data_IF_143077393363
#
_entry.id   IF_143077393363
#
_cell.length_a   1.000
_cell.length_b   1.000
_cell.length_c   1.000
_cell.angle_alpha   90.00
_cell.angle_beta   90.00
_cell.angle_gamma   90.00
#
_symmetry.space_group_name_H-M   'P 1'
#
loop_
_entity.id
_entity.type
_entity.pdbx_description
1 polymer ?
#
# COMPACT_ATOMS: atom_id res chain seq x y z
N UNK A 1 -66.95 -1.96 -20.86
CA UNK A 1 -65.68 -0.86 -19.96
C UNK A 1 -65.02 -1.92 -18.68
N UNK A 2 -64.01 -2.22 -19.18
CA UNK A 2 -63.33 -2.93 -18.27
C UNK A 2 -62.46 -2.16 -16.97
N UNK A 3 -63.11 -2.30 -15.71
CA UNK A 3 -61.86 -1.78 -14.50
C UNK A 3 -60.73 -2.30 -14.74
N UNK A 4 -59.80 -2.07 -15.31
CA UNK A 4 -58.03 -2.43 -14.60
C UNK A 4 -57.99 -1.68 -13.13
N UNK A 5 -58.01 -3.49 -12.68
CA UNK A 5 -57.47 -3.08 -11.27
C UNK A 5 -55.81 -3.14 -11.17
N UNK A 6 -55.36 -1.54 -11.42
CA UNK A 6 -54.29 -1.55 -10.62
C UNK A 6 -53.39 -2.43 -10.00
N UNK A 7 -52.72 -2.89 -9.72
CA UNK A 7 -51.90 -3.90 -8.95
C UNK A 7 -51.38 -2.56 -7.67
N UNK A 8 -51.82 -2.80 -6.63
CA UNK A 8 -51.61 -1.94 -5.87
C UNK A 8 -49.82 -2.54 -5.23
N UNK A 9 -49.28 -1.77 -5.65
CA UNK A 9 -47.09 -2.42 -5.03
C UNK A 9 -46.86 -2.60 -4.07
N UNK A 10 -47.45 -3.62 -3.16
CA UNK A 10 -47.52 -4.04 -1.33
C UNK A 10 -46.26 -3.65 -1.39
N UNK A 11 -46.60 -1.99 -0.55
CA UNK A 11 -45.15 -1.57 0.16
C UNK A 11 -44.12 -2.22 1.07
N UNK A 12 -43.07 -2.68 0.71
CA UNK A 12 -42.32 -3.56 1.63
C UNK A 12 -42.42 -3.26 3.27
N UNK A 13 -42.86 -3.84 4.12
CA UNK A 13 -42.84 -3.20 5.09
C UNK A 13 -41.67 -2.77 5.94
N UNK A 14 -41.36 -1.39 6.80
CA UNK A 14 -40.08 -0.63 6.74
C UNK A 14 -39.49 -1.92 7.91
N UNK A 15 -38.27 -1.41 7.29
CA UNK A 15 -37.13 -2.94 8.09
C UNK A 15 -36.66 -2.15 9.16
N UNK A 16 -36.66 -3.13 10.78
CA UNK A 16 -35.93 -2.88 11.80
C UNK A 16 -34.52 -2.10 11.73
N UNK A 17 -34.69 -0.66 12.50
CA UNK A 17 -33.23 -0.45 12.36
C UNK A 17 -32.15 -1.58 13.13
N UNK A 18 -31.02 -1.47 12.59
CA UNK A 18 -29.70 -2.07 13.54
C UNK A 18 -29.50 -1.35 14.69
N UNK A 19 -29.00 -2.22 15.43
CA UNK A 19 -28.47 -1.88 17.04
C UNK A 19 -27.56 -1.11 17.28
N UNK A 20 -27.18 -0.40 17.50
CA UNK A 20 -26.26 0.53 17.92
C UNK A 20 -24.68 -0.18 18.26
N UNK A 21 -24.93 -1.53 18.78
CA UNK A 21 -23.91 -2.60 18.98
C UNK A 21 -23.63 -3.28 17.47
N UNK A 22 -24.67 -3.23 16.66
CA UNK A 22 -24.09 -3.83 15.29
C UNK A 22 -23.74 -3.01 14.40
N UNK A 23 -24.07 -1.68 14.59
CA UNK A 23 -23.25 -0.66 14.19
C UNK A 23 -21.71 -0.29 14.18
N UNK A 24 -21.70 -0.07 15.84
CA UNK A 24 -20.19 -0.12 16.02
C UNK A 24 -19.17 -1.19 15.83
N UNK A 25 -19.35 -2.50 15.67
CA UNK A 25 -19.08 -3.80 15.21
C UNK A 25 -18.78 -3.61 13.54
N UNK A 26 -19.83 -3.57 12.93
CA UNK A 26 -19.70 -3.07 11.63
C UNK A 26 -18.39 -1.89 10.94
N UNK A 27 -18.31 -0.54 12.01
CA UNK A 27 -17.07 0.32 11.92
C UNK A 27 -16.18 -0.21 12.56
N UNK A 28 -16.10 -1.26 13.40
CA UNK A 28 -14.60 -1.65 13.59
C UNK A 28 -14.12 -2.95 12.93
N UNK A 29 -15.17 -3.52 12.11
CA UNK A 29 -14.42 -4.38 11.17
C UNK A 29 -14.35 -3.78 10.02
N UNK A 30 -14.40 -2.31 9.48
CA UNK A 30 -14.42 -1.56 8.78
C UNK A 30 -12.69 -0.94 9.02
N UNK A 31 -12.75 -0.24 9.71
CA UNK A 31 -11.43 0.21 10.40
C UNK A 31 -10.55 -1.22 10.50
N UNK A 32 -10.78 -2.17 10.98
CA UNK A 32 -9.99 -3.18 10.91
C UNK A 32 -9.32 -3.54 9.48
N UNK A 33 -10.17 -3.73 8.70
CA UNK A 33 -9.71 -3.82 7.26
C UNK A 33 -8.97 -2.94 6.55
N UNK A 34 -9.14 -1.50 6.55
CA UNK A 34 -7.97 -0.26 6.46
C UNK A 34 -6.94 -0.70 7.24
N UNK A 35 -6.62 -0.79 8.43
CA UNK A 35 -5.72 -1.16 9.42
C UNK A 35 -4.96 -2.19 8.79
N UNK A 36 -5.33 -4.03 8.16
CA UNK A 36 -5.04 -4.53 7.45
C UNK A 36 -4.04 -4.17 6.35
N UNK A 37 -4.59 -3.41 5.08
CA UNK A 37 -4.34 -2.90 4.63
C UNK A 37 -2.76 -2.27 4.82
N UNK A 38 -2.93 -0.89 5.35
CA UNK A 38 -1.88 -0.03 6.40
C UNK A 38 -0.75 -1.22 6.62
N UNK A 39 -1.21 -2.16 7.41
CA UNK A 39 -0.10 -3.52 8.04
C UNK A 39 0.68 -3.88 7.29
N UNK A 40 -0.50 -4.65 5.96
CA UNK A 40 0.29 -5.18 4.69
C UNK A 40 1.15 -4.26 3.71
N UNK A 41 1.00 -3.21 3.72
CA UNK A 41 1.73 -1.88 2.82
C UNK A 41 3.30 -1.66 3.79
N UNK A 42 3.23 -2.14 5.14
CA UNK A 42 4.38 -1.14 5.85
C UNK A 42 5.04 -2.72 5.80
N UNK A 43 4.37 -3.95 5.80
CA UNK A 43 5.17 -5.06 5.82
C UNK A 43 5.96 -5.56 4.97
N UNK A 44 5.33 -5.08 3.68
CA UNK A 44 6.32 -5.02 2.19
C UNK A 44 7.19 -4.27 1.97
N UNK A 45 6.67 -2.58 2.37
CA UNK A 45 7.90 -1.81 2.23
C UNK A 45 9.47 -2.17 3.32
N UNK A 46 9.02 -3.24 4.16
CA UNK A 46 10.07 -3.13 4.92
C UNK A 46 10.71 -4.78 4.21
N UNK A 47 9.69 -5.39 3.93
CA UNK A 47 10.06 -6.99 3.20
C UNK A 47 11.26 -6.24 2.54
N UNK A 48 11.07 -5.43 1.39
CA UNK A 48 11.88 -5.08 0.25
C UNK A 48 12.93 -4.37 0.73
N UNK A 49 13.10 -3.72 1.33
CA UNK A 49 14.24 -3.25 2.07
C UNK A 49 14.98 -4.37 2.35
N UNK A 50 14.43 -5.70 3.46
CA UNK A 50 15.25 -6.43 3.90
C UNK A 50 16.00 -6.82 2.55
N UNK A 51 15.08 -7.18 1.22
CA UNK A 51 15.92 -8.31 0.51
C UNK A 51 16.93 -7.13 -0.06
N UNK A 52 16.63 -6.04 -0.63
CA UNK A 52 17.55 -5.32 -0.95
C UNK A 52 19.11 -5.22 -0.47
N UNK A 53 18.77 -5.20 0.43
CA UNK A 53 19.90 -4.85 1.70
C UNK A 53 20.61 -6.21 2.19
N UNK A 54 20.19 -7.34 2.02
CA UNK A 54 20.58 -8.51 2.32
C UNK A 54 22.12 -8.75 1.89
N UNK A 55 22.29 -8.47 0.38
CA UNK A 55 23.70 -8.04 0.02
C UNK A 55 24.35 -6.73 0.92
N UNK A 56 25.38 -7.29 1.94
CA UNK A 56 25.89 -6.09 2.27
C UNK A 56 27.04 -5.18 1.48
N UNK A 57 26.98 -5.13 0.58
CA UNK A 57 27.88 -4.11 -0.51
C UNK A 57 26.53 -3.18 -1.42
N UNK A 58 25.26 -3.19 -1.10
CA UNK A 58 24.41 -2.48 -1.40
C UNK A 58 24.49 -1.54 -0.13
N UNK A 59 24.95 -0.16 -1.12
CA UNK A 59 24.60 1.15 -0.04
C UNK A 59 23.14 1.90 -0.37
N UNK A 60 22.23 1.73 -1.66
CA UNK A 60 21.05 2.58 -1.65
C UNK A 60 20.49 1.42 -2.38
N UNK A 61 18.74 1.39 -2.48
CA UNK A 61 18.09 0.30 -3.35
C UNK A 61 16.79 1.72 -3.53
N UNK A 62 16.43 1.36 -4.70
CA UNK A 62 15.26 2.24 -5.05
C UNK A 62 13.93 1.09 -5.47
N UNK A 63 13.18 1.24 -5.27
CA UNK A 63 12.12 0.54 -5.58
C UNK A 63 11.95 0.80 -7.08
N UNK A 64 11.13 0.32 -8.52
CA UNK A 64 10.99 0.21 -9.80
C UNK A 64 9.46 0.73 -9.40
N UNK A 65 8.83 1.77 -10.12
CA UNK A 65 7.48 2.54 -9.85
C UNK A 65 6.48 1.73 -10.34
N UNK A 66 7.07 0.92 -11.55
CA UNK A 66 5.72 -0.50 -11.52
C UNK A 66 5.53 -1.33 -11.05
N UNK A 67 6.57 -1.95 -9.68
CA UNK A 67 6.50 -2.43 -8.54
C UNK A 67 5.05 -2.16 -7.78
N UNK A 68 5.04 -1.09 -7.45
CA UNK A 68 3.26 -0.53 -6.71
C UNK A 68 2.49 -0.92 -7.58
N UNK A 69 2.09 -1.37 -8.74
CA UNK A 69 1.09 -1.84 -9.65
C UNK A 69 0.62 -3.10 -9.42
N UNK A 70 1.25 -3.89 -9.20
CA UNK A 70 1.54 -5.00 -8.62
C UNK A 70 0.60 -5.45 -7.56
N UNK A 71 0.52 -4.70 -6.76
CA UNK A 71 0.09 -4.51 -5.14
C UNK A 71 -1.37 -3.69 -5.28
N UNK A 72 -1.89 -2.88 -6.46
CA UNK A 72 -2.83 -2.50 -6.41
C UNK A 72 -4.42 -3.53 -6.39
N UNK A 73 -4.22 -4.43 -7.19
CA UNK A 73 -5.17 -5.75 -7.13
C UNK A 73 -5.32 -6.16 -5.65
N UNK A 74 -4.11 -6.81 -4.87
CA UNK A 74 -4.10 -7.13 -3.19
C UNK A 74 -4.78 -5.75 -2.15
N UNK A 75 -4.50 -4.39 -2.68
CA UNK A 75 -5.13 -3.33 -1.77
C UNK A 75 -6.86 -3.61 -2.14
N UNK A 76 -6.94 -3.71 -3.16
CA UNK A 76 -8.76 -3.53 -3.46
C UNK A 76 -9.61 -4.70 -3.88
N UNK A 77 -8.44 -5.93 -3.46
CA UNK A 77 -9.41 -6.75 -2.67
C UNK A 77 -9.80 -6.79 -1.28
N UNK A 78 -8.46 -6.25 -0.24
CA UNK A 78 -8.38 -5.98 0.90
C UNK A 78 -9.71 -5.17 1.49
N UNK A 79 -9.71 -4.01 0.38
CA UNK A 79 -10.93 -2.85 0.86
C UNK A 79 -12.41 -2.97 0.53
N UNK A 80 -12.28 -3.54 -0.72
CA UNK A 80 -13.61 -4.06 -1.66
C UNK A 80 -14.65 -5.24 -0.69
N UNK A 81 -13.72 -6.17 -0.58
CA UNK A 81 -14.23 -7.52 0.36
C UNK A 81 -15.12 -7.11 1.55
N UNK A 82 -14.18 -6.23 2.62
CA UNK A 82 -14.73 -6.03 3.87
C UNK A 82 -16.23 -5.13 3.28
N UNK A 83 -16.10 -3.67 2.27
CA UNK A 83 -17.22 -3.18 1.82
C UNK A 83 -18.36 -3.69 1.46
N UNK A 84 -18.25 -4.64 0.47
CA UNK A 84 -19.21 -5.69 0.18
C UNK A 84 -20.15 -6.02 1.24
N UNK A 85 -19.04 -6.60 1.83
CA UNK A 85 -19.78 -7.84 3.33
C UNK A 85 -20.62 -6.81 3.83
N UNK A 86 -19.90 -5.48 4.15
CA UNK A 86 -20.90 -4.13 4.96
C UNK A 86 -21.87 -4.02 4.31
N UNK A 87 -21.78 -3.42 2.95
CA UNK A 87 -23.29 -3.26 2.07
C UNK A 87 -24.21 -4.37 2.26
N UNK A 88 -23.60 -5.49 2.03
CA UNK A 88 -24.80 -6.58 2.03
C UNK A 88 -25.45 -7.12 3.51
N UNK A 89 -24.24 -6.91 4.56
CA UNK A 89 -25.15 -7.16 5.60
C UNK A 89 -25.89 -5.81 6.30
N UNK A 90 -25.51 -4.71 6.13
CA UNK A 90 -25.63 -3.64 6.83
C UNK A 90 -26.87 -3.13 5.86
N UNK A 91 -26.64 -3.22 4.83
CA UNK A 91 -27.71 -2.93 3.63
C UNK A 91 -29.33 -4.10 3.70
N UNK A 92 -29.17 -4.53 4.17
CA UNK A 92 -30.10 -5.72 4.26
C UNK A 92 -30.35 -6.09 5.95
N UNK A 93 -29.90 -4.78 6.96
CA UNK A 93 -29.74 -4.86 8.49
C UNK A 93 -30.00 -6.49 8.73
N UNK A 94 -29.16 -7.14 8.74
CA UNK A 94 -28.80 -8.47 9.64
C UNK A 94 -28.14 -7.98 10.52
N UNK A 95 -28.58 -8.68 11.89
CA UNK A 95 -27.89 -8.53 12.95
C UNK A 95 -26.22 -9.41 12.66
N UNK A 96 -25.79 -9.52 13.57
CA UNK A 96 -24.14 -9.78 13.19
C UNK A 96 -24.10 -10.92 14.61
N UNK A 97 -25.10 -10.48 16.03
CA UNK A 97 -25.29 -11.12 16.63
C UNK A 97 -26.63 -11.19 17.12
N UNK A 98 -27.50 -11.69 15.87
CA UNK A 98 -28.63 -11.94 16.05
C UNK A 98 -29.07 -13.60 16.00
N UNK A 99 -29.89 -14.37 16.85
CA UNK A 99 -30.11 -15.71 16.81
C UNK A 99 -30.29 -16.24 14.89
N UNK A 100 -29.88 -17.42 14.21
CA UNK A 100 -29.78 -17.20 12.93
C UNK A 100 -31.06 -17.67 12.56
N UNK A 101 -31.94 -18.48 13.77
CA UNK A 101 -33.50 -19.20 13.26
C UNK A 101 -34.22 -17.84 13.25
N UNK A 102 -34.01 -16.42 13.68
CA UNK A 102 -35.16 -15.69 13.21
C UNK A 102 -34.75 -15.08 12.17
N UNK A 103 -35.47 -14.78 11.08
CA UNK A 103 -35.94 -14.37 9.65
C UNK A 103 -35.49 -12.96 9.85
N UNK A 104 -34.75 -12.52 10.05
CA UNK A 104 -34.22 -11.10 9.88
C UNK A 104 -34.49 -10.66 8.46
N UNK A 105 -34.82 -9.87 7.48
CA UNK A 105 -34.52 -9.60 6.17
C UNK A 105 -36.08 -10.15 5.34
N UNK A 106 -36.98 -10.90 5.95
CA UNK A 106 -38.56 -11.31 5.11
C UNK A 106 -39.37 -11.03 5.51
N UNK A 107 -40.79 -10.65 5.13
CA UNK A 107 -41.65 -10.67 4.94
C UNK A 107 -42.61 -11.32 5.20
N UNK A 108 -43.58 -11.58 5.94
CA UNK A 108 -43.93 -10.47 7.25
C UNK A 108 -43.55 -9.97 8.03
N UNK A 109 -43.10 -9.33 8.26
CA UNK A 109 -42.17 -8.84 9.75
C UNK A 109 -43.45 -8.82 10.73
N UNK A 110 -43.41 -9.63 11.26
CA UNK A 110 -44.10 -9.56 13.23
C UNK A 110 -43.49 -8.53 14.32
N UNK A 111 -45.07 -7.41 14.38
CA UNK A 111 -43.91 -6.87 15.44
C UNK A 111 -43.41 -7.85 16.88
N UNK A 112 -44.25 -8.58 16.75
CA UNK A 112 -43.46 -9.87 18.10
C UNK A 112 -41.95 -10.47 17.63
N UNK A 113 -41.56 -10.11 16.13
CA UNK A 113 -40.25 -10.96 15.95
C UNK A 113 -39.17 -9.98 17.00
N UNK A 114 -39.10 -9.07 17.73
CA UNK A 114 -38.17 -8.56 18.80
C UNK A 114 -37.83 -9.10 19.61
N UNK A 115 -37.35 -10.33 20.08
CA UNK A 115 -36.51 -10.61 21.31
C UNK A 115 -35.48 -10.31 21.68
N UNK A 116 -34.89 -9.72 21.90
CA UNK A 116 -33.77 -9.20 22.72
C UNK A 116 -33.63 -10.30 23.76
N UNK A 117 -34.88 -10.83 23.95
CA UNK A 117 -34.27 -12.58 25.09
C UNK A 117 -35.93 -13.25 24.60
N UNK A 118 -35.86 -14.05 23.86
CA UNK A 118 -37.13 -15.20 23.68
C UNK A 118 -36.66 -16.49 23.56
N UNK A 119 -36.88 -17.58 24.86
CA UNK A 119 -36.40 -18.79 24.48
C UNK A 119 -37.21 -20.06 23.67
N UNK A 120 -37.97 -19.43 23.08
CA UNK A 120 -38.58 -20.23 22.47
C UNK A 120 -38.15 -20.80 20.96
N UNK A 121 -37.96 -22.36 21.09
CA UNK A 121 -37.31 -22.65 20.26
C UNK A 121 -37.88 -23.29 19.24
N UNK A 122 -37.56 -22.87 17.84
CA UNK A 122 -38.01 -23.66 16.71
C UNK A 122 -36.69 -23.91 15.89
N UNK A 123 -37.17 -25.20 15.37
CA UNK A 123 -36.02 -25.39 14.24
C UNK A 123 -35.01 -25.43 13.62
N UNK A 124 -34.12 -25.24 13.66
CA UNK A 124 -33.52 -24.76 12.35
C UNK A 124 -33.41 -24.97 10.87
N UNK A 125 -34.10 -24.01 9.92
CA UNK A 125 -34.22 -23.79 8.70
C UNK A 125 -33.13 -24.78 8.22
N UNK A 126 -33.45 -25.94 7.87
CA UNK A 126 -32.38 -26.41 6.61
C UNK A 126 -32.35 -25.63 5.74
N UNK A 127 -30.53 -25.19 5.74
CA UNK A 127 -30.36 -24.39 4.61
C UNK A 127 -30.05 -25.22 3.40
N UNK A 128 -31.02 -25.37 2.05
CA UNK A 128 -31.15 -26.18 1.41
C UNK A 128 -30.00 -26.04 0.52
N UNK A 129 -29.35 -27.11 -0.10
CA UNK A 129 -27.85 -27.88 0.18
C UNK A 129 -27.64 -26.64 -1.42
N UNK A 130 -28.36 -26.29 -2.39
CA UNK A 130 -28.21 -25.28 -3.38
C UNK A 130 -27.80 -24.23 -2.51
N UNK A 131 -27.96 -23.42 -1.58
CA UNK A 131 -27.32 -22.59 -1.23
C UNK A 131 -25.90 -22.40 0.32
N UNK A 132 -26.11 -23.72 0.09
CA UNK A 132 -24.66 -24.09 0.99
C UNK A 132 -23.79 -24.04 -0.20
N UNK A 133 -23.39 -24.99 -1.47
CA UNK A 133 -22.92 -25.21 -2.16
C UNK A 133 -22.36 -24.09 -3.12
N UNK A 134 -23.41 -22.67 -3.87
CA UNK A 134 -23.36 -21.31 -3.80
C UNK A 134 -22.34 -20.61 -2.78
N UNK A 135 -22.45 -20.42 -1.68
CA UNK A 135 -21.68 -20.03 -0.22
C UNK A 135 -20.10 -20.50 -0.74
N UNK A 136 -20.01 -22.17 -1.04
CA UNK A 136 -18.98 -22.75 -0.63
C UNK A 136 -17.81 -22.37 -2.18
N UNK A 137 -19.02 -22.16 -3.02
CA UNK A 137 -18.29 -21.65 -4.54
C UNK A 137 -17.60 -20.13 -4.81
N UNK A 138 -18.55 -19.32 -3.86
CA UNK A 138 -17.98 -18.04 -3.95
C UNK A 138 -16.91 -18.00 -2.81
N UNK A 139 -17.02 -18.23 -2.01
CA UNK A 139 -15.78 -18.80 -0.76
C UNK A 139 -14.42 -19.03 -1.65
N UNK A 140 -14.66 -20.20 -2.35
CA UNK A 140 -13.73 -20.69 -3.13
C UNK A 140 -12.81 -19.57 -3.84
N UNK A 141 -13.66 -18.88 -4.73
CA UNK A 141 -13.46 -18.24 -5.83
C UNK A 141 -12.92 -16.75 -5.31
N UNK A 142 -13.13 -16.22 -4.01
CA UNK A 142 -12.58 -15.67 -3.23
C UNK A 142 -11.46 -15.29 -2.79
N UNK A 143 -11.19 -16.74 -2.23
CA UNK A 143 -9.93 -17.34 -1.80
C UNK A 143 -8.67 -17.73 -3.03
N UNK A 144 -9.32 -18.24 -4.14
CA UNK A 144 -8.60 -18.55 -5.71
C UNK A 144 -7.67 -16.50 -6.05
N UNK A 145 -8.67 -15.60 -5.75
CA UNK A 145 -8.13 -14.48 -6.49
C UNK A 145 -7.36 -14.06 -5.51
N UNK A 146 -7.70 -13.87 -3.87
CA UNK A 146 -6.94 -13.73 -2.98
C UNK A 146 -5.56 -14.11 -3.23
N UNK A 147 -4.92 -15.48 -3.66
CA UNK A 147 -4.18 -16.01 -3.58
C UNK A 147 -3.36 -15.79 -4.49
N UNK A 148 -4.51 -15.56 -5.82
CA UNK A 148 -3.86 -14.72 -7.35
C UNK A 148 -3.00 -13.51 -6.82
N UNK A 149 -3.90 -12.77 -6.36
CA UNK A 149 -3.49 -10.98 -5.59
C UNK A 149 -2.21 -11.40 -4.82
N UNK A 150 -1.88 -12.21 -3.95
CA UNK A 150 -0.96 -12.24 -3.18
C UNK A 150 0.02 -12.48 -4.22
N UNK A 151 0.20 -13.64 -4.89
CA UNK A 151 1.18 -13.96 -6.04
C UNK A 151 1.62 -12.69 -7.30
N UNK A 152 0.74 -12.02 -7.23
CA UNK A 152 1.13 -10.90 -7.88
C UNK A 152 2.08 -9.78 -7.22
N UNK A 153 1.41 -9.96 -5.42
CA UNK A 153 2.07 -8.87 -4.65
C UNK A 153 3.53 -9.44 -4.52
N UNK A 154 3.85 -10.28 -4.50
CA UNK A 154 5.07 -10.80 -4.18
C UNK A 154 6.01 -10.75 -5.14
N UNK A 155 5.85 -10.70 -7.02
CA UNK A 155 6.40 -10.05 -7.76
C UNK A 155 6.75 -8.47 -7.66
N UNK A 156 6.46 -7.93 -6.66
CA UNK A 156 6.39 -5.90 -6.62
C UNK A 156 7.35 -6.31 -5.61
N UNK A 157 8.20 -7.60 -4.75
CA UNK A 157 8.69 -7.88 -3.88
C UNK A 157 10.74 -7.49 -4.70
N UNK A 158 10.50 -7.88 -5.77
CA UNK A 158 11.56 -8.46 -6.11
C UNK A 158 12.85 -7.04 -7.03
N UNK A 159 11.69 -5.95 -7.58
CA UNK A 159 11.45 -5.25 -8.90
C UNK A 159 12.24 -4.48 -8.13
N UNK A 160 13.26 -3.79 -8.55
CA UNK A 160 14.41 -2.71 -7.90
C UNK A 160 15.10 -2.09 -8.56
N UNK A 161 16.19 -1.26 -7.80
CA UNK A 161 17.98 -0.56 -8.89
C UNK A 161 18.42 -0.83 -7.50
N UNK A 162 19.33 -1.12 -7.22
CA UNK A 162 20.87 -1.74 -6.43
C UNK A 162 21.64 -0.38 -6.81
N UNK A 163 22.58 0.56 -6.24
CA UNK A 163 23.40 1.02 -6.05
C UNK A 163 24.41 0.72 -4.81
N UNK A 164 25.84 -0.01 -5.70
CA UNK A 164 27.02 -0.98 -4.46
C UNK A 164 28.03 -0.02 -4.23
N UNK A 165 28.42 -0.75 -3.01
CA UNK A 165 29.73 0.20 -2.50
C UNK A 165 31.38 0.56 -3.49
N UNK A 166 31.05 -0.20 -5.08
CA UNK A 166 31.83 0.00 -5.88
C UNK A 166 31.42 0.90 -6.90
N UNK A 167 30.35 1.65 -6.12
CA UNK A 167 29.84 2.52 -7.56
C UNK A 167 29.36 1.75 -8.43
N UNK A 168 29.18 0.89 -8.38
CA UNK A 168 28.29 0.00 -9.88
C UNK A 168 26.71 -0.10 -9.34
N UNK A 169 25.88 -0.06 -10.63
CA UNK A 169 24.66 -0.07 -10.41
C UNK A 169 23.92 -1.62 -11.16
N UNK A 170 23.13 -2.10 -10.43
CA UNK A 170 22.43 -3.09 -10.68
C UNK A 170 20.32 -2.83 -10.89
N UNK A 171 20.13 -2.85 -12.09
CA UNK A 171 18.78 -3.31 -12.35
C UNK A 171 18.14 -4.97 -12.62
N UNK A 172 16.94 -4.79 -11.40
CA UNK A 172 16.61 -6.18 -11.57
C UNK A 172 14.91 -6.16 -11.80
N UNK A 173 14.32 -7.20 -12.43
CA UNK A 173 12.76 -7.13 -12.25
C UNK A 173 12.27 -7.81 -11.30
N UNK A 174 11.34 -8.05 -11.72
CA UNK A 174 9.96 -8.42 -10.72
C UNK A 174 10.48 -9.89 -10.15
N UNK A 175 11.34 -10.61 -10.99
CA UNK A 175 11.53 -12.05 -10.55
C UNK A 175 12.75 -12.16 -9.82
N UNK A 176 13.60 -10.98 -9.66
CA UNK A 176 14.96 -10.53 -8.74
C UNK A 176 16.14 -11.18 -9.33
N UNK A 177 15.62 -10.82 -11.10
CA UNK A 177 16.53 -11.28 -11.87
C UNK A 177 17.59 -10.17 -12.23
N UNK A 178 18.77 -9.91 -12.31
CA UNK A 178 19.62 -8.82 -13.31
C UNK A 178 19.56 -8.85 -14.35
N UNK A 179 18.18 -7.37 -14.40
CA UNK A 179 18.10 -6.84 -15.83
C UNK A 179 19.48 -6.36 -16.37
N UNK A 180 19.55 -5.22 -16.04
CA UNK A 180 20.61 -4.00 -16.76
C UNK A 180 21.84 -4.23 -15.65
N UNK A 181 23.33 -4.22 -15.84
CA UNK A 181 24.14 -3.33 -15.29
C UNK A 181 25.22 -2.51 -15.17
N UNK A 182 25.22 -1.48 -14.87
CA UNK A 182 26.29 -0.42 -15.28
C UNK A 182 27.86 -0.65 -14.44
N UNK A 183 28.89 -0.29 -14.45
CA UNK A 183 29.51 0.22 -14.38
C UNK A 183 30.21 1.46 -13.34
N UNK A 184 30.89 2.04 -12.77
CA UNK A 184 30.74 3.12 -12.12
C UNK A 184 31.30 3.73 -13.38
N UNK A 185 32.21 3.79 -14.38
CA UNK A 185 32.82 4.38 -15.14
C UNK A 185 31.78 4.56 -16.49
N UNK A 186 30.57 3.56 -16.78
CA UNK A 186 29.14 3.96 -17.50
C UNK A 186 29.11 5.34 -17.31
N UNK A 187 28.88 5.91 -16.02
CA UNK A 187 28.30 6.81 -15.86
C UNK A 187 28.76 8.48 -16.06
N UNK A 188 28.12 8.91 -16.74
CA UNK A 188 28.80 10.62 -17.80
C UNK A 188 28.29 11.70 -16.51
N UNK A 189 27.04 11.56 -16.14
CA UNK A 189 27.48 12.80 -15.20
C UNK A 189 26.49 12.53 -14.08
N UNK A 190 26.92 13.24 -12.89
CA UNK A 190 26.45 13.33 -11.48
C UNK A 190 25.67 14.83 -10.87
N UNK A 191 24.36 14.14 -11.33
CA UNK A 191 23.64 15.35 -10.18
C UNK A 191 23.53 14.93 -8.78
N UNK A 192 23.64 16.03 -7.81
CA UNK A 192 23.58 16.26 -6.57
C UNK A 192 22.35 17.56 -6.44
N UNK A 193 21.12 17.36 -5.69
CA UNK A 193 20.20 18.57 -5.58
C UNK A 193 19.49 18.30 -4.47
N UNK A 194 19.04 19.41 -4.10
CA UNK A 194 17.66 19.21 -3.17
C UNK A 194 16.61 19.46 -3.97
N UNK A 195 15.34 18.35 -3.68
CA UNK A 195 14.19 18.39 -4.35
C UNK A 195 13.02 18.66 -2.84
N UNK A 196 11.95 18.62 -3.48
CA UNK A 196 10.94 19.00 -2.34
C UNK A 196 9.81 18.21 -2.71
N UNK A 197 9.62 17.14 -2.04
CA UNK A 197 8.10 16.17 -2.09
C UNK A 197 6.88 16.89 -1.22
N UNK A 198 5.49 17.02 -2.35
CA UNK A 198 4.47 17.32 -1.53
C UNK A 198 4.00 16.19 -0.87
N UNK A 199 3.70 15.55 0.16
CA UNK A 199 2.42 14.73 0.62
C UNK A 199 1.13 15.30 0.41
N UNK A 200 0.48 14.19 -0.02
CA UNK A 200 -1.34 14.38 -0.33
C UNK A 200 -1.76 14.74 1.15
N UNK A 201 -2.61 15.88 1.09
CA UNK A 201 -3.09 15.99 2.43
C UNK A 201 -1.88 16.81 3.59
N UNK A 202 -0.51 16.83 3.49
CA UNK A 202 0.38 16.62 4.51
C UNK A 202 0.91 17.82 4.26
N UNK A 203 2.45 18.46 5.30
CA UNK A 203 3.46 19.21 4.91
C UNK A 203 4.42 18.89 4.20
N UNK A 204 4.61 19.38 3.20
CA UNK A 204 5.92 18.49 2.36
C UNK A 204 7.12 18.30 2.79
N UNK A 205 8.03 18.10 2.61
CA UNK A 205 9.48 17.81 3.12
C UNK A 205 10.46 17.79 2.11
N UNK A 206 11.84 18.44 2.72
CA UNK A 206 13.16 18.52 1.35
C UNK A 206 13.55 17.49 1.43
N UNK A 207 14.44 16.97 0.37
CA UNK A 207 14.66 15.29 0.82
C UNK A 207 16.07 16.21 -0.41
N UNK A 208 17.38 15.29 0.22
CA UNK A 208 18.33 15.35 -1.07
C UNK A 208 18.45 14.04 -1.62
N UNK A 209 18.63 14.15 -3.07
CA UNK A 209 18.88 13.15 -4.37
C UNK A 209 20.19 13.11 -4.73
N UNK A 210 20.95 12.09 -5.46
CA UNK A 210 21.46 11.87 -6.53
C UNK A 210 20.59 11.71 -8.01
N UNK A 211 21.24 11.55 -8.85
CA UNK A 211 21.09 11.42 -9.75
C UNK A 211 22.51 11.16 -10.49
N UNK A 212 22.26 9.86 -11.04
CA UNK A 212 23.35 9.64 -12.26
C UNK A 212 22.92 9.59 -13.33
N UNK A 213 23.69 9.84 -14.63
CA UNK A 213 23.25 9.90 -15.77
C UNK A 213 24.15 9.10 -16.44
N UNK A 214 23.57 8.28 -17.47
CA UNK A 214 24.75 7.89 -18.62
C UNK A 214 24.78 8.25 -19.70
N UNK A 215 25.51 8.16 -20.99
CA UNK A 215 25.76 8.93 -21.98
C UNK A 215 24.59 8.38 -22.95
N UNK A 216 24.28 7.42 -22.70
CA UNK A 216 22.80 7.19 -23.65
C UNK A 216 21.95 8.04 -22.96
N UNK A 217 21.67 8.24 -22.13
CA UNK A 217 20.78 9.02 -21.37
C UNK A 217 20.04 8.89 -20.54
N UNK A 218 20.10 7.63 -20.25
CA UNK A 218 19.21 6.88 -19.26
C UNK A 218 20.13 7.65 -17.62
N UNK A 219 18.95 7.64 -16.27
CA UNK A 219 19.00 8.47 -15.20
C UNK A 219 18.41 7.44 -14.63
N UNK A 220 19.45 7.10 -13.57
CA UNK A 220 19.28 6.57 -11.77
C UNK A 220 18.74 7.52 -11.29
N UNK A 221 17.95 7.58 -9.99
CA UNK A 221 17.79 8.62 -9.03
C UNK A 221 17.77 8.26 -7.67
N UNK A 222 18.36 8.19 -6.93
CA UNK A 222 18.08 7.63 -5.69
C UNK A 222 18.26 8.80 -4.25
N UNK A 223 17.19 8.51 -3.29
CA UNK A 223 17.10 9.79 -2.57
C UNK A 223 17.54 9.28 -1.15
N UNK A 224 17.87 10.25 -0.24
CA UNK A 224 18.82 9.93 0.97
C UNK A 224 17.48 8.34 1.70
N UNK A 225 16.72 8.66 1.60
CA UNK A 225 15.76 7.62 2.60
C UNK A 225 15.68 6.15 2.01
N UNK A 226 16.25 6.09 0.64
CA UNK A 226 16.41 5.06 0.36
C UNK A 226 17.82 4.38 0.21
N UNK A 227 19.20 4.87 0.71
CA UNK A 227 20.12 4.78 1.21
C UNK A 227 20.00 3.69 2.68
N UNK A 228 21.06 2.97 2.94
CA UNK A 228 21.37 2.18 3.90
C UNK A 228 21.73 2.40 5.30
N UNK A 229 20.70 3.11 6.16
CA UNK A 229 21.12 3.39 7.45
C UNK A 229 21.01 5.14 7.59
N UNK A 230 21.85 5.33 8.30
CA UNK A 230 21.83 7.01 8.42
C UNK A 230 23.17 7.31 7.69
N UNK A 231 23.91 6.58 6.96
CA UNK A 231 25.26 6.91 6.61
C UNK A 231 25.12 7.52 5.15
N UNK A 232 23.84 7.82 4.64
CA UNK A 232 23.72 8.64 3.15
C UNK A 232 24.65 9.60 2.86
N UNK A 233 24.82 10.29 3.97
CA UNK A 233 25.81 11.18 3.54
C UNK A 233 27.51 11.00 3.04
N UNK A 234 27.66 9.44 3.60
CA UNK A 234 29.24 9.60 3.66
C UNK A 234 29.35 9.04 1.95
N UNK A 235 28.28 8.22 1.99
CA UNK A 235 27.94 7.20 0.58
C UNK A 235 27.70 7.93 -0.26
N UNK A 236 26.72 9.43 -0.46
CA UNK A 236 26.68 10.44 -1.16
C UNK A 236 28.18 11.38 -2.07
N UNK A 237 28.61 10.93 -0.70
CA UNK A 237 30.36 11.98 -0.79
C UNK A 237 31.65 10.96 -1.45
N UNK A 238 31.18 9.59 -1.54
CA UNK A 238 31.89 8.80 -2.11
C UNK A 238 31.89 8.44 -3.05
N UNK A 239 30.25 8.38 -3.78
CA UNK A 239 29.60 8.53 -4.93
C UNK A 239 30.08 9.69 -5.52
N UNK A 240 30.20 10.92 -5.35
CA UNK A 240 31.08 11.97 -5.69
C UNK A 240 32.18 12.25 -6.00
N UNK A 241 32.98 11.30 -5.50
CA UNK A 241 34.26 11.22 -5.65
C UNK A 241 34.96 10.56 -6.32
N UNK A 242 33.90 9.61 -7.06
CA UNK A 242 34.33 8.81 -8.25
C UNK A 242 34.03 10.04 -9.77
N UNK A 243 33.57 10.82 -9.31
CA UNK A 243 33.60 11.76 -10.68
C UNK A 243 34.33 13.04 -10.77
N UNK A 244 34.40 13.41 -12.32
CA UNK A 244 35.26 14.95 -12.17
C UNK A 244 34.13 16.53 -12.01
N UNK A 245 34.90 16.91 -11.37
CA UNK A 245 34.35 18.38 -11.03
C UNK A 245 33.52 19.25 -11.79
N UNK A 246 34.03 19.01 -13.14
CA UNK A 246 33.13 19.06 -14.48
C UNK A 246 32.04 18.05 -15.03
N UNK A 247 31.79 17.03 -14.24
CA UNK A 247 30.83 15.97 -14.37
C UNK A 247 29.80 16.15 -13.70
N UNK A 248 29.73 17.00 -12.80
CA UNK A 248 29.10 17.07 -11.08
C UNK A 248 28.00 18.25 -11.52
N UNK A 249 26.82 18.20 -11.14
CA UNK A 249 26.12 19.31 -11.24
C UNK A 249 25.35 19.34 -10.10
N UNK A 250 25.18 20.68 -9.52
CA UNK A 250 24.96 20.65 -7.98
C UNK A 250 24.01 21.75 -7.67
N UNK A 251 22.84 21.83 -7.44
CA UNK A 251 21.61 22.24 -7.94
C UNK A 251 20.87 22.44 -6.06
N UNK A 252 20.04 23.72 -5.70
CA UNK A 252 19.38 23.78 -4.53
C UNK A 252 20.08 23.89 -3.20
N UNK A 253 21.48 24.74 -3.28
CA UNK A 253 22.29 24.76 -2.26
C UNK A 253 21.41 25.72 -1.38
N UNK A 254 20.80 26.66 -1.56
CA UNK A 254 19.50 27.55 -1.06
C UNK A 254 18.93 26.91 0.36
N UNK A 255 18.00 25.62 -0.39
CA UNK A 255 17.60 24.83 0.64
C UNK A 255 18.36 23.96 1.52
N UNK A 256 19.54 24.04 1.50
CA UNK A 256 20.18 23.00 3.00
C UNK A 256 19.87 23.12 4.32
N UNK A 257 19.76 24.66 4.53
CA UNK A 257 19.26 24.72 5.48
C UNK A 257 17.79 24.46 6.23
N UNK A 258 16.87 24.21 5.45
CA UNK A 258 15.76 23.03 5.06
C UNK A 258 15.86 21.34 5.47
N UNK A 259 17.04 21.27 4.83
CA UNK A 259 17.59 19.83 4.79
C UNK A 259 18.02 19.55 6.52
N UNK A 260 18.78 20.52 6.89
CA UNK A 260 19.33 20.42 7.95
C UNK A 260 18.39 20.29 9.64
N UNK A 261 16.82 21.08 9.33
CA UNK A 261 16.52 21.47 10.04
C UNK A 261 15.36 20.44 9.84
N UNK A 262 14.59 19.42 8.53
CA UNK A 262 13.94 18.42 8.47
C UNK A 262 14.23 17.03 9.28
N UNK A 263 15.89 17.08 9.46
CA UNK A 263 16.63 15.94 9.20
C UNK A 263 16.89 15.82 11.01
N UNK A 264 17.13 16.98 11.60
CA UNK A 264 18.07 17.45 12.47
C UNK A 264 19.16 17.20 12.86
N UNK A 265 20.11 17.15 11.58
CA UNK A 265 21.58 17.05 11.47
C UNK A 265 22.06 17.62 12.48
N UNK A 266 23.21 16.91 12.74
CA UNK A 266 24.18 17.26 14.21
C UNK A 266 24.98 18.62 13.55
N UNK A 267 25.89 19.14 14.02
CA UNK A 267 26.86 20.39 13.09
C UNK A 267 28.06 19.72 12.29
N UNK A 268 28.41 18.22 12.66
CA UNK A 268 29.16 17.53 11.81
C UNK A 268 28.84 17.19 10.52
N UNK A 269 27.44 16.76 10.36
CA UNK A 269 26.81 16.32 9.13
C UNK A 269 25.84 17.61 8.67
N UNK A 270 25.78 18.32 9.08
CA UNK A 270 25.96 19.63 8.35
C UNK A 270 26.71 20.52 7.76
N UNK A 271 27.54 20.16 8.29
CA UNK A 271 29.11 20.56 7.56
C UNK A 271 29.65 19.23 6.22
N UNK A 272 29.51 18.11 6.41
CA UNK A 272 29.45 17.46 5.14
C UNK A 272 28.25 17.74 4.67
N UNK A 273 27.29 17.93 4.91
CA UNK A 273 25.83 17.79 4.12
C UNK A 273 26.40 19.93 2.89
N UNK A 274 26.77 20.46 3.56
CA UNK A 274 27.23 21.64 2.95
C UNK A 274 28.64 21.14 2.01
N UNK A 275 29.44 20.51 2.23
CA UNK A 275 30.59 19.75 1.70
C UNK A 275 30.04 18.90 0.38
N UNK A 276 29.29 18.10 0.32
CA UNK A 276 28.32 17.40 -0.17
C UNK A 276 27.89 18.60 -1.26
N UNK A 277 27.32 19.48 -1.25
CA UNK A 277 27.03 20.57 -2.16
C UNK A 277 27.85 21.65 -2.64
N UNK A 278 29.16 21.59 -2.51
CA UNK A 278 30.53 22.17 -3.10
C UNK A 278 30.87 21.41 -4.61
N UNK A 279 30.93 22.23 -5.60
CA UNK A 279 31.88 21.63 -6.93
C UNK A 279 33.20 21.40 -5.97
N UNK A 280 33.93 20.41 -6.17
CA UNK A 280 35.04 19.78 -5.57
C UNK A 280 36.33 20.04 -6.87
#
# INVERSE_FOLDING_TARGET
MGKQKKKAKRRKPPRPPLSILDKTLYFLFLLLSYGLVLFFLLGILLLRKGIAFSDPTVVAASSKDLSFFFLIPLFLLLVCTPVCFLEFTAGNRLPLFGNRKIKYGRPPWDEHCYPLFSSRYKKEAMIRPSKKENRRIIAVTLTVFFALTLLLGSLSLFSRKCLYQDGSLACYNSFGQPTDHFVSEEFSHLTIQTDFHRRFRGKGYWCCEIRLSTPTGETFTFYQYEFRDTIWLEEMARIKSCFSSEDITIQGQQNLYKIISAYDLNSEESQALKKLFTKS
#
